data_IF_355740155122
#
_entry.id   IF_355740155122
#
_cell.length_a   1.000
_cell.length_b   1.000
_cell.length_c   1.000
_cell.angle_alpha   90.00
_cell.angle_beta   90.00
_cell.angle_gamma   90.00
#
_symmetry.space_group_name_H-M   'P 1'
#
loop_
_entity.id
_entity.type
_entity.pdbx_description
1 polymer ?
#
# COMPACT_ATOMS: atom_id res chain seq x y z
N UNK A 1 25.56 58.08 -43.60
CA UNK A 1 25.33 56.84 -44.51
C UNK A 1 26.62 55.99 -44.09
N UNK A 2 26.40 54.56 -43.86
CA UNK A 2 25.40 54.18 -42.81
C UNK A 2 25.96 53.01 -41.67
N UNK A 3 25.55 52.73 -40.72
CA UNK A 3 25.46 51.55 -40.03
C UNK A 3 24.86 50.30 -40.53
N UNK A 4 25.85 49.42 -40.83
CA UNK A 4 25.98 47.97 -41.29
C UNK A 4 25.21 47.34 -40.47
N UNK A 5 23.82 46.37 -40.99
CA UNK A 5 23.34 45.29 -40.75
C UNK A 5 24.20 44.42 -40.32
N UNK A 6 24.03 43.70 -38.89
CA UNK A 6 23.56 42.17 -38.49
C UNK A 6 22.50 41.60 -37.82
N UNK A 7 21.13 42.66 -37.94
CA UNK A 7 20.29 41.27 -37.32
C UNK A 7 19.97 40.27 -38.30
N UNK A 8 20.50 39.14 -37.07
CA UNK A 8 20.65 37.58 -37.68
C UNK A 8 18.87 37.65 -37.45
N UNK A 9 18.22 36.87 -38.33
CA UNK A 9 16.91 36.55 -38.27
C UNK A 9 16.92 35.18 -36.98
N UNK A 10 16.62 35.39 -35.74
CA UNK A 10 16.83 34.35 -34.56
C UNK A 10 15.57 33.34 -35.68
N UNK A 11 15.03 32.54 -35.93
CA UNK A 11 14.63 31.24 -36.71
C UNK A 11 13.54 30.90 -35.49
N UNK A 12 12.33 31.72 -35.23
CA UNK A 12 11.38 31.82 -34.51
C UNK A 12 10.79 29.98 -34.40
N UNK A 13 11.74 29.56 -33.94
CA UNK A 13 10.83 27.64 -33.96
C UNK A 13 9.39 27.72 -33.22
N UNK A 14 8.93 27.69 -34.91
CA UNK A 14 7.91 27.62 -34.31
C UNK A 14 7.29 26.40 -33.56
N UNK A 15 6.57 26.90 -32.60
CA UNK A 15 6.19 25.81 -31.64
C UNK A 15 4.83 25.38 -32.34
N UNK A 16 4.84 23.97 -33.21
CA UNK A 16 3.85 23.19 -33.84
C UNK A 16 2.81 23.70 -32.89
N UNK A 17 1.37 24.16 -34.08
CA UNK A 17 -0.13 24.12 -32.60
C UNK A 17 -0.01 23.12 -32.48
N UNK A 18 -0.05 23.12 -30.63
CA UNK A 18 -0.70 21.73 -29.48
C UNK A 18 -2.13 21.80 -29.98
N UNK A 19 -2.81 22.33 -30.86
CA UNK A 19 -4.04 23.12 -31.23
C UNK A 19 -5.55 21.89 -31.80
N UNK A 20 -4.68 20.84 -32.10
CA UNK A 20 -5.95 19.95 -33.06
C UNK A 20 -5.71 18.59 -32.50
N UNK A 21 -4.54 17.98 -31.37
CA UNK A 21 -4.75 16.92 -30.54
C UNK A 21 -5.37 16.57 -29.92
N UNK A 22 -6.53 15.86 -30.19
CA UNK A 22 -7.87 15.59 -29.07
C UNK A 22 -7.07 14.42 -28.33
N UNK A 23 -6.11 14.59 -26.94
CA UNK A 23 -5.40 14.27 -26.12
C UNK A 23 -5.96 14.37 -24.55
N UNK A 24 -5.92 12.81 -24.40
CA UNK A 24 -6.36 12.76 -22.84
C UNK A 24 -5.84 13.30 -21.81
N UNK A 25 -6.31 14.18 -21.17
CA UNK A 25 -5.51 15.04 -20.10
C UNK A 25 -4.78 13.83 -18.96
N UNK A 26 -3.66 13.92 -18.04
CA UNK A 26 -3.50 13.39 -16.82
C UNK A 26 -4.83 13.85 -15.76
N UNK A 27 -5.63 12.90 -15.45
CA UNK A 27 -6.47 12.82 -14.48
C UNK A 27 -5.83 12.61 -13.07
N UNK A 28 -5.58 13.46 -12.25
CA UNK A 28 -4.09 13.36 -11.10
C UNK A 28 -5.65 12.27 -9.72
N UNK A 29 -6.86 13.04 -10.36
CA UNK A 29 -7.71 12.60 -8.96
C UNK A 29 -9.13 11.66 -9.42
N UNK A 30 -8.20 11.01 -10.14
CA UNK A 30 -8.81 9.37 -10.76
C UNK A 30 -8.76 8.27 -9.97
N UNK A 31 -9.91 8.28 -9.10
CA UNK A 31 -10.06 7.18 -7.89
C UNK A 31 -10.69 5.99 -8.95
N UNK A 32 -9.25 4.59 -8.85
CA UNK A 32 -9.99 3.44 -9.85
C UNK A 32 -9.95 2.24 -8.69
N UNK A 33 -10.99 1.56 -8.94
CA UNK A 33 -10.34 -0.26 -7.85
C UNK A 33 -9.11 -0.56 -8.28
N UNK A 34 -8.43 -1.18 -8.01
CA UNK A 34 -7.15 -1.88 -8.68
C UNK A 34 -7.47 -3.30 -7.25
N UNK A 35 -6.86 -4.31 -8.17
CA UNK A 35 -6.97 -5.60 -7.43
C UNK A 35 -5.84 -5.42 -7.09
N UNK A 36 -5.32 -5.74 -5.59
CA UNK A 36 -4.07 -6.24 -5.33
C UNK A 36 -4.11 -7.27 -3.98
N UNK A 37 -3.01 -8.08 -4.30
CA UNK A 37 -2.97 -9.32 -3.90
C UNK A 37 -2.08 -8.71 -2.14
N UNK A 38 -2.52 -9.41 -1.25
CA UNK A 38 -1.58 -9.44 -0.27
C UNK A 38 -0.03 -9.13 -0.19
N UNK A 39 0.76 -10.55 -0.49
CA UNK A 39 1.81 -10.68 -0.86
C UNK A 39 2.61 -9.61 -1.57
N UNK A 40 2.14 -9.23 -2.64
CA UNK A 40 2.48 -8.38 -3.35
C UNK A 40 3.00 -6.72 -2.91
N UNK A 41 2.13 -6.40 -1.79
CA UNK A 41 2.48 -5.22 -1.19
C UNK A 41 3.74 -5.40 -0.38
N UNK A 42 3.95 -6.39 0.12
CA UNK A 42 5.32 -6.90 0.92
C UNK A 42 6.40 -6.96 0.01
N UNK A 43 7.48 -6.02 -0.13
CA UNK A 43 9.32 -6.41 -0.59
C UNK A 43 9.18 -7.74 -0.06
N UNK A 44 10.27 -8.74 -0.77
CA UNK A 44 10.64 -10.12 -0.75
C UNK A 44 11.12 -10.08 0.29
N UNK A 45 12.07 -8.79 1.18
CA UNK A 45 12.53 -8.86 2.18
C UNK A 45 12.13 -8.58 3.74
N UNK A 46 11.09 -8.00 3.10
CA UNK A 46 9.88 -7.39 4.79
C UNK A 46 10.05 -8.52 5.34
N UNK A 47 10.12 -8.23 7.09
CA UNK A 47 10.30 -8.83 8.19
C UNK A 47 8.63 -9.36 8.54
N UNK A 48 7.49 -8.91 7.91
CA UNK A 48 6.33 -9.67 8.17
C UNK A 48 5.77 -10.57 7.45
N UNK A 49 6.79 -11.00 6.41
CA UNK A 49 6.63 -12.48 5.52
C UNK A 49 7.12 -13.46 6.31
N UNK A 50 8.48 -13.16 6.95
CA UNK A 50 9.12 -13.99 7.93
C UNK A 50 7.83 -14.07 9.45
N UNK A 51 7.70 -13.12 9.43
CA UNK A 51 6.78 -13.11 11.25
C UNK A 51 5.45 -14.27 10.56
N UNK A 52 4.69 -13.80 9.43
CA UNK A 52 3.83 -14.78 8.75
C UNK A 52 3.53 -16.38 8.29
N UNK A 53 5.05 -16.50 8.42
CA UNK A 53 5.64 -17.90 7.98
C UNK A 53 6.16 -18.58 9.25
N UNK A 54 6.67 -17.98 10.19
CA UNK A 54 6.85 -18.52 11.62
C UNK A 54 5.17 -18.75 12.05
N UNK A 55 4.35 -18.03 12.19
CA UNK A 55 2.77 -18.38 12.80
C UNK A 55 2.26 -19.16 12.06
N UNK A 56 2.42 -19.48 11.36
CA UNK A 56 1.85 -20.46 10.17
C UNK A 56 2.16 -21.81 10.32
N UNK A 57 3.35 -21.92 11.14
CA UNK A 57 4.16 -23.36 11.45
C UNK A 57 3.78 -23.35 12.86
N UNK A 58 2.81 -22.73 13.91
CA UNK A 58 2.96 -23.00 15.31
C UNK A 58 1.45 -24.01 15.56
N UNK A 59 1.27 -24.31 16.53
CA UNK A 59 0.54 -24.50 17.14
C UNK A 59 -0.19 -23.81 18.04
N UNK A 60 -1.58 -23.46 17.36
CA UNK A 60 -2.77 -22.55 17.59
C UNK A 60 -3.82 -22.83 18.01
N UNK A 61 -4.03 -24.49 18.18
CA UNK A 61 -5.16 -24.63 18.86
C UNK A 61 -6.03 -24.27 20.31
N UNK A 62 -4.87 -23.96 20.97
CA UNK A 62 -4.96 -23.55 22.44
C UNK A 62 -5.86 -21.69 22.47
N UNK A 63 -5.10 -21.39 21.28
CA UNK A 63 -5.77 -20.05 21.27
C UNK A 63 -7.28 -19.64 20.30
N UNK A 64 -7.32 -21.03 19.45
CA UNK A 64 -9.06 -21.53 19.02
C UNK A 64 -10.01 -22.38 19.78
N UNK A 65 -9.09 -22.69 20.66
CA UNK A 65 -9.81 -23.23 21.84
C UNK A 65 -10.84 -22.42 22.74
N UNK A 66 -10.54 -21.05 23.11
CA UNK A 66 -11.25 -20.06 23.61
C UNK A 66 -12.11 -19.34 23.16
N UNK A 67 -11.91 -19.84 21.57
CA UNK A 67 -13.11 -18.72 20.71
C UNK A 67 -14.55 -19.44 21.24
N UNK A 68 -15.52 -18.92 21.38
CA UNK A 68 -16.78 -19.23 21.39
C UNK A 68 -17.77 -19.61 20.19
N UNK A 69 -17.60 -18.75 18.96
CA UNK A 69 -18.15 -18.54 17.99
C UNK A 69 -18.12 -19.40 17.42
N UNK A 70 -19.51 -20.37 16.69
CA UNK A 70 -19.53 -21.77 16.65
C UNK A 70 -19.81 -21.27 14.59
N UNK A 71 -19.53 -22.43 13.39
CA UNK A 71 -20.65 -22.39 12.54
C UNK A 71 -22.30 -22.40 12.32
N UNK A 72 -22.59 -21.51 12.12
CA UNK A 72 -24.28 -21.54 12.22
C UNK A 72 -24.79 -20.64 13.19
N UNK A 73 -23.77 -20.20 14.39
CA UNK A 73 -24.02 -19.64 15.45
C UNK A 73 -24.28 -18.18 14.94
N UNK A 74 -25.21 -17.47 16.12
CA UNK A 74 -25.55 -16.07 16.23
C UNK A 74 -24.25 -15.30 16.73
N UNK A 75 -24.00 -14.19 15.82
CA UNK A 75 -22.50 -13.30 16.44
C UNK A 75 -21.71 -12.62 15.18
N UNK A 76 -20.85 -12.03 15.69
CA UNK A 76 -20.23 -10.98 14.48
C UNK A 76 -18.49 -12.51 14.62
N UNK A 77 -18.21 -12.84 13.25
CA UNK A 77 -17.21 -14.10 13.57
C UNK A 77 -15.66 -13.62 14.33
N UNK A 78 -14.66 -14.61 15.01
CA UNK A 78 -14.19 -14.15 15.69
C UNK A 78 -12.96 -13.67 14.30
N UNK A 79 -11.97 -12.67 14.90
CA UNK A 79 -10.57 -12.88 14.09
C UNK A 79 -10.13 -13.80 14.49
N UNK A 80 -9.71 -14.49 13.44
CA UNK A 80 -8.17 -15.65 13.48
C UNK A 80 -7.11 -15.19 14.22
N UNK A 81 -6.76 -16.24 15.36
CA UNK A 81 -5.35 -15.77 16.14
C UNK A 81 -4.17 -15.56 15.62
N UNK A 82 -4.27 -16.50 14.49
CA UNK A 82 -3.07 -15.86 13.78
C UNK A 82 -2.83 -14.19 13.03
N UNK A 83 -3.50 -13.68 13.16
CA UNK A 83 -3.76 -12.22 12.64
C UNK A 83 -3.12 -11.57 13.52
N UNK A 84 -3.75 -11.92 14.50
CA UNK A 84 -3.32 -11.28 16.55
C UNK A 84 -2.06 -11.78 16.41
N UNK A 85 -1.77 -12.96 16.69
CA UNK A 85 -0.70 -13.18 17.44
C UNK A 85 0.69 -12.79 16.09
N UNK A 86 0.42 -12.58 14.69
CA UNK A 86 1.22 -12.63 13.66
C UNK A 86 1.70 -11.02 14.05
N UNK A 87 0.53 -9.82 14.35
CA UNK A 87 0.29 -8.54 14.26
C UNK A 87 1.28 -8.47 15.75
N UNK A 88 0.87 -8.91 16.73
CA UNK A 88 1.65 -8.76 18.19
C UNK A 88 3.39 -9.06 18.49
N UNK A 89 3.65 -9.88 17.37
CA UNK A 89 5.03 -10.48 17.03
C UNK A 89 5.36 -9.90 16.12
N UNK A 90 5.22 -9.14 15.36
CA UNK A 90 5.78 -8.29 14.32
C UNK A 90 5.51 -7.00 14.79
N UNK A 91 4.79 -6.21 15.97
CA UNK A 91 4.71 -4.84 16.35
C UNK A 91 6.18 -5.08 17.53
N UNK A 92 5.81 -6.40 18.65
CA UNK A 92 7.41 -6.42 19.35
C UNK A 92 8.92 -6.44 19.04
N UNK A 93 8.99 -6.91 17.33
CA UNK A 93 10.06 -7.07 16.30
C UNK A 93 10.38 -5.30 16.03
N UNK A 94 9.23 -4.56 15.86
CA UNK A 94 9.26 -2.66 15.65
C UNK A 94 9.68 -2.25 16.73
N UNK A 95 9.56 -2.63 18.51
CA UNK A 95 10.08 -1.87 19.65
C UNK A 95 8.54 -1.36 19.74
N UNK A 96 7.30 -2.27 19.59
CA UNK A 96 6.06 -1.70 20.39
C UNK A 96 5.33 -2.69 20.60
N UNK A 97 5.93 -2.41 22.61
CA UNK A 97 5.37 -3.53 23.43
C UNK A 97 3.96 -3.12 24.29
N UNK A 98 3.22 -2.23 23.37
CA UNK A 98 1.84 -2.30 24.38
C UNK A 98 0.45 -2.07 23.24
N UNK A 99 -0.52 -2.70 23.02
CA UNK A 99 -1.96 -2.95 22.74
C UNK A 99 -2.03 -1.60 22.08
N UNK A 100 -1.87 0.05 22.82
CA UNK A 100 -2.75 0.91 22.99
C UNK A 100 -2.24 1.63 21.20
N UNK A 101 -0.33 1.58 21.41
CA UNK A 101 0.14 1.58 20.19
C UNK A 101 0.02 0.91 19.23
N UNK A 102 -0.34 -0.51 19.49
CA UNK A 102 -0.46 -1.52 17.81
C UNK A 102 -2.13 -0.74 17.50
N UNK A 103 -2.99 0.02 18.46
CA UNK A 103 -3.70 0.01 17.75
C UNK A 103 -4.15 1.33 16.86
N UNK A 104 -2.73 2.43 17.64
CA UNK A 104 -2.70 3.82 16.56
C UNK A 104 -2.48 3.61 15.23
N UNK A 105 -1.54 2.64 15.15
CA UNK A 105 -0.76 2.02 14.19
C UNK A 105 -1.28 1.71 12.84
N UNK A 106 -2.68 0.85 13.27
CA UNK A 106 -3.71 0.09 12.42
C UNK A 106 -4.92 0.57 12.01
N UNK A 107 -5.27 2.18 12.81
CA UNK A 107 -6.62 3.09 12.62
C UNK A 107 -5.39 3.51 11.12
#
# INVERSE_FOLDING_TARGET
MPPSDVNAPEAAKAALPKALARVLMPNRTQLEWRASDLESLLPPGHRARLVWGYVERQDLEGLYAGIKVSEGGVGRAAIAPEILYALWLYATLEGVGCGRAVARLTE
#
